data_IF_797176366409
#
_entry.id   IF_797176366409
#
_cell.length_a   1.000
_cell.length_b   1.000
_cell.length_c   1.000
_cell.angle_alpha   90.00
_cell.angle_beta   90.00
_cell.angle_gamma   90.00
#
_symmetry.space_group_name_H-M   'P 1'
#
loop_
_entity.id
_entity.type
_entity.pdbx_description
1 polymer ?
#
# COMPACT_ATOMS: atom_id res chain seq x y z
N UNK A 1 14.41 -16.44 0.19
CA UNK A 1 14.53 -15.33 -0.78
C UNK A 1 13.51 -14.50 -1.27
N UNK A 2 12.30 -14.82 -1.35
CA UNK A 2 11.06 -13.95 -1.22
C UNK A 2 11.11 -12.88 0.00
N UNK A 3 11.47 -13.18 1.09
CA UNK A 3 11.31 -12.29 2.74
C UNK A 3 12.40 -11.31 2.50
N UNK A 4 13.85 -11.55 1.81
CA UNK A 4 14.44 -10.63 1.27
C UNK A 4 14.46 -9.73 0.40
N UNK A 5 13.73 -9.62 -0.66
CA UNK A 5 13.32 -9.06 -1.67
C UNK A 5 12.33 -8.19 -1.25
N UNK A 6 11.43 -8.30 -0.51
CA UNK A 6 10.10 -8.00 0.94
C UNK A 6 11.09 -6.71 1.43
N UNK A 7 11.69 -7.10 1.94
CA UNK A 7 12.97 -5.95 2.88
C UNK A 7 13.54 -5.31 2.11
N UNK A 8 14.34 -5.14 0.95
CA UNK A 8 14.94 -4.62 -0.38
C UNK A 8 13.44 -3.54 -0.31
N UNK A 9 12.18 -4.37 -1.31
CA UNK A 9 12.04 -3.54 -1.55
C UNK A 9 11.05 -2.06 -0.53
N UNK A 10 11.15 -2.84 0.85
CA UNK A 10 11.62 -1.99 1.93
C UNK A 10 12.27 -0.63 2.26
N UNK A 11 13.41 -1.17 2.20
CA UNK A 11 14.29 -0.20 2.30
C UNK A 11 14.22 0.47 0.92
N UNK A 12 14.06 0.39 -0.07
CA UNK A 12 13.98 1.21 -1.12
C UNK A 12 12.58 1.90 -1.65
N UNK A 13 11.84 1.86 -0.40
CA UNK A 13 10.90 2.88 -0.34
C UNK A 13 9.82 2.59 -1.42
N UNK A 14 9.57 1.10 -1.80
CA UNK A 14 9.17 0.82 -2.83
C UNK A 14 9.15 1.01 -4.25
N UNK A 15 10.23 1.69 -4.30
CA UNK A 15 10.91 2.47 -5.48
C UNK A 15 11.24 1.05 -6.35
N UNK A 16 11.95 0.06 -5.73
CA UNK A 16 12.57 -0.93 -6.40
C UNK A 16 12.23 -2.23 -6.23
N UNK A 17 12.65 -3.38 -6.88
CA UNK A 17 11.97 -5.06 -6.50
C UNK A 17 13.61 -5.42 -6.64
N UNK A 18 13.46 -6.75 -6.02
CA UNK A 18 14.15 -7.70 -6.76
C UNK A 18 13.16 -9.40 -7.26
N UNK A 19 13.16 -9.77 -8.14
CA UNK A 19 12.20 -10.61 -9.00
C UNK A 19 12.50 -12.26 -8.27
N UNK A 20 11.58 -12.50 -7.68
CA UNK A 20 11.79 -14.06 -7.01
C UNK A 20 11.65 -15.02 -8.08
N UNK A 21 12.40 -16.02 -8.62
CA UNK A 21 11.68 -17.38 -9.18
C UNK A 21 12.08 -18.84 -8.32
N UNK A 22 11.61 -19.25 -8.74
CA UNK A 22 11.82 -20.79 -7.93
C UNK A 22 11.47 -21.51 -8.73
N UNK A 23 11.90 -23.35 -8.80
CA UNK A 23 11.33 -24.02 -9.77
C UNK A 23 9.53 -24.31 -9.16
N UNK A 24 9.14 -25.49 -9.47
CA UNK A 24 7.55 -25.84 -9.09
C UNK A 24 7.20 -26.06 -7.86
N UNK A 25 6.59 -27.10 -7.51
CA UNK A 25 5.84 -27.40 -6.27
C UNK A 25 6.62 -26.85 -4.93
N UNK A 26 7.07 -27.75 -3.96
CA UNK A 26 7.90 -27.14 -2.61
C UNK A 26 8.76 -25.90 -2.55
N UNK A 27 9.49 -25.83 -3.88
CA UNK A 27 10.11 -24.29 -4.20
C UNK A 27 9.70 -23.31 -4.05
N UNK A 28 8.08 -23.38 -5.34
CA UNK A 28 7.15 -22.42 -4.91
C UNK A 28 6.54 -22.19 -3.99
N UNK A 29 5.95 -23.51 -3.16
CA UNK A 29 5.03 -23.29 -1.42
C UNK A 29 5.69 -22.42 -1.23
N UNK A 30 7.32 -22.54 -0.88
CA UNK A 30 7.95 -21.76 0.16
C UNK A 30 7.92 -20.45 0.42
N UNK A 31 7.41 -19.64 -0.92
CA UNK A 31 7.53 -18.26 -1.53
C UNK A 31 5.73 -17.44 -0.71
N UNK A 32 4.81 -18.51 -0.58
CA UNK A 32 3.64 -18.54 -0.33
C UNK A 32 3.33 -17.25 1.04
N UNK A 33 4.08 -17.82 1.80
CA UNK A 33 3.98 -17.21 3.28
C UNK A 33 4.50 -15.89 3.10
N UNK A 34 5.75 -15.30 2.17
CA UNK A 34 6.11 -14.34 1.65
C UNK A 34 5.15 -13.66 1.00
N UNK A 35 4.46 -13.83 0.02
CA UNK A 35 3.02 -13.24 -0.64
C UNK A 35 2.50 -12.91 0.05
N UNK A 36 1.74 -13.60 1.31
CA UNK A 36 1.04 -13.84 2.04
C UNK A 36 1.52 -12.00 2.98
N UNK A 37 2.41 -12.27 3.51
CA UNK A 37 3.46 -11.01 4.12
C UNK A 37 3.49 -9.65 3.48
N UNK A 38 3.70 -9.74 1.93
CA UNK A 38 4.02 -8.67 1.04
C UNK A 38 2.38 -8.27 1.04
N UNK A 39 1.46 -8.78 0.79
CA UNK A 39 0.07 -8.36 0.16
C UNK A 39 -0.39 -7.73 1.65
N UNK A 40 -0.68 -8.41 3.20
CA UNK A 40 -0.66 -7.64 3.84
C UNK A 40 -0.15 -6.56 4.01
N UNK A 41 1.18 -6.52 3.89
CA UNK A 41 2.01 -4.77 4.49
C UNK A 41 1.73 -4.36 3.02
N UNK A 42 1.47 -4.49 2.14
CA UNK A 42 0.77 -3.66 0.61
C UNK A 42 2.55 -3.14 0.04
N UNK A 43 3.62 -4.54 0.26
CA UNK A 43 4.65 -4.39 -0.26
C UNK A 43 4.77 -4.95 -1.38
N UNK A 44 5.55 -4.30 -2.71
CA UNK A 44 5.95 -4.85 -4.13
C UNK A 44 6.56 -6.32 -4.06
N UNK A 45 6.15 -7.41 -4.45
CA UNK A 45 6.79 -8.43 -4.38
C UNK A 45 6.39 -9.19 -5.86
N UNK A 46 7.58 -9.45 -7.02
CA UNK A 46 7.20 -10.01 -7.86
C UNK A 46 7.55 -11.71 -7.97
N UNK A 47 6.93 -12.63 -8.13
CA UNK A 47 7.26 -13.96 -7.99
C UNK A 47 6.74 -14.12 -9.54
N UNK A 48 7.93 -15.47 -10.06
CA UNK A 48 7.82 -15.91 -11.20
C UNK A 48 8.35 -17.77 -10.76
N UNK A 49 7.54 -18.32 -9.99
CA UNK A 49 7.35 -19.72 -10.19
C UNK A 49 6.87 -20.30 -11.18
N UNK A 50 8.46 -21.59 -11.45
CA UNK A 50 7.63 -22.32 -12.26
C UNK A 50 6.45 -23.23 -12.11
N UNK A 51 5.55 -23.87 -13.14
CA UNK A 51 4.40 -24.88 -13.08
C UNK A 51 4.86 -26.07 -13.47
N UNK A 52 3.93 -27.02 -13.38
CA UNK A 52 3.62 -28.38 -14.39
C UNK A 52 3.63 -27.42 -16.24
N UNK A 53 3.94 -28.22 -17.35
CA UNK A 53 3.75 -28.37 -18.77
C UNK A 53 2.50 -27.90 -18.81
N UNK A 54 1.87 -26.92 -19.53
CA UNK A 54 0.79 -26.72 -20.00
C UNK A 54 0.09 -27.75 -20.80
N UNK A 55 1.22 -28.08 -21.77
CA UNK A 55 0.52 -29.47 -22.81
C UNK A 55 -0.09 -30.56 -21.93
N UNK A 56 0.80 -30.65 -20.63
CA UNK A 56 0.47 -31.77 -19.33
C UNK A 56 1.77 -33.11 -20.08
N UNK A 57 2.28 -32.74 -20.76
CA UNK A 57 3.54 -33.55 -21.03
C UNK A 57 4.90 -33.24 -20.65
N UNK A 58 5.92 -33.62 -20.08
CA UNK A 58 5.31 -35.05 -19.39
C UNK A 58 4.78 -34.59 -17.98
N UNK A 59 3.69 -35.25 -17.57
CA UNK A 59 3.06 -35.79 -16.34
C UNK A 59 3.37 -37.08 -15.86
N UNK A 60 3.47 -37.06 -14.67
CA UNK A 60 3.65 -36.20 -13.65
C UNK A 60 5.34 -35.22 -13.41
N UNK A 61 5.18 -33.96 -13.41
CA UNK A 61 6.99 -33.56 -13.37
C UNK A 61 7.37 -33.59 -11.92
N UNK A 62 8.64 -33.78 -12.02
CA UNK A 62 9.49 -34.20 -10.58
C UNK A 62 8.71 -32.72 -9.43
N UNK A 63 8.40 -33.76 -8.46
CA UNK A 63 7.73 -32.92 -7.16
C UNK A 63 6.29 -31.66 -7.40
N UNK A 64 5.64 -32.72 -8.30
CA UNK A 64 4.07 -32.21 -8.81
C UNK A 64 3.87 -32.96 -7.42
N UNK A 65 2.47 -32.38 -6.99
CA UNK A 65 1.58 -32.73 -6.14
C UNK A 65 0.46 -33.50 -7.08
N UNK A 66 0.03 -34.25 -7.02
CA UNK A 66 -0.64 -35.00 -8.28
C UNK A 66 -1.93 -34.82 -7.71
N UNK A 67 -3.02 -35.02 -8.10
CA UNK A 67 -4.32 -34.53 -7.93
C UNK A 67 -5.26 -36.07 -8.75
N UNK A 68 -5.77 -36.39 -7.87
CA UNK A 68 -6.54 -37.99 -8.10
C UNK A 68 -7.30 -37.37 -9.11
N UNK A 69 -8.22 -36.21 -9.01
CA UNK A 69 -9.38 -35.94 -8.89
C UNK A 69 -9.59 -34.87 -10.21
N UNK A 70 -8.56 -33.67 -10.12
CA UNK A 70 -8.29 -32.40 -10.76
C UNK A 70 -6.66 -32.64 -11.31
N UNK A 71 -6.00 -32.54 -12.56
CA UNK A 71 -5.12 -32.43 -12.97
C UNK A 71 -4.32 -31.09 -13.32
N UNK A 72 -5.69 -29.92 -13.68
CA UNK A 72 -5.22 -28.18 -13.66
C UNK A 72 -4.83 -27.96 -12.28
N UNK A 73 -4.95 -28.68 -11.08
CA UNK A 73 -4.47 -27.82 -10.00
C UNK A 73 -3.38 -28.15 -9.16
N UNK A 74 -2.62 -27.33 -9.45
CA UNK A 74 -1.03 -26.99 -8.51
C UNK A 74 -0.97 -26.56 -7.05
N UNK A 75 0.93 -26.60 -7.04
CA UNK A 75 0.86 -26.08 -5.86
C UNK A 75 0.98 -24.02 -6.29
N UNK A 76 1.07 -23.91 -7.11
CA UNK A 76 0.84 -22.68 -7.27
C UNK A 76 -0.73 -22.23 -7.45
N UNK A 77 -1.79 -22.88 -7.31
CA UNK A 77 -3.06 -22.09 -7.29
C UNK A 77 -3.14 -21.46 -5.81
N UNK A 78 -1.95 -22.09 -4.98
CA UNK A 78 -2.17 -21.22 -3.56
C UNK A 78 -2.01 -20.07 -3.64
N UNK A 79 -1.12 -19.41 -4.55
CA UNK A 79 -0.91 -18.37 -4.54
C UNK A 79 -2.29 -17.28 -4.85
N UNK A 80 -3.06 -17.54 -5.52
CA UNK A 80 -4.40 -17.11 -6.23
C UNK A 80 -4.83 -16.43 -4.85
N UNK A 81 -4.97 -16.44 -3.64
CA UNK A 81 -5.26 -16.33 -2.46
C UNK A 81 -4.55 -15.00 -1.64
N UNK A 82 -3.31 -15.12 -2.00
CA UNK A 82 -1.80 -14.62 -1.50
C UNK A 82 -1.84 -13.23 -2.51
N UNK A 83 -2.15 -13.48 -3.74
CA UNK A 83 -1.26 -12.26 -4.80
C UNK A 83 -2.87 -11.39 -5.23
N UNK A 84 -2.15 -10.22 -5.62
CA UNK A 84 -2.91 -9.07 -5.79
C UNK A 84 -3.00 -9.06 -7.46
N UNK A 85 -2.75 -9.41 -8.08
CA UNK A 85 -2.35 -10.10 -9.52
C UNK A 85 -1.65 -11.26 -9.51
N UNK A 86 -2.29 -12.67 -9.85
CA UNK A 86 -2.18 -13.98 -10.09
C UNK A 86 -2.42 -14.09 -11.52
N UNK A 87 -1.90 -14.68 -12.44
CA UNK A 87 -1.48 -15.43 -13.78
C UNK A 87 -0.84 -16.77 -13.49
N UNK A 88 -1.11 -17.73 -14.85
CA UNK A 88 -0.59 -18.53 -15.24
C UNK A 88 -0.19 -18.33 -16.90
N UNK A 89 0.89 -18.45 -17.59
CA UNK A 89 1.05 -17.89 -18.51
C UNK A 89 1.45 -19.73 -19.52
N UNK A 90 0.36 -20.15 -19.97
CA UNK A 90 -0.09 -21.46 -20.44
C UNK A 90 -0.01 -21.26 -21.90
N UNK A 91 0.58 -20.18 -22.55
CA UNK A 91 0.88 -19.57 -23.88
C UNK A 91 1.89 -18.26 -24.03
N UNK A 92 2.92 -18.35 -24.61
CA UNK A 92 3.81 -16.94 -24.91
C UNK A 92 3.36 -15.88 -24.63
N UNK A 93 2.72 -15.41 -25.83
CA UNK A 93 1.77 -14.54 -26.21
C UNK A 93 0.84 -13.89 -24.60
N UNK A 94 0.51 -14.78 -23.80
CA UNK A 94 0.26 -14.21 -22.58
C UNK A 94 0.75 -12.93 -21.36
N UNK A 95 2.35 -13.57 -21.97
CA UNK A 95 3.06 -12.58 -21.34
C UNK A 95 2.69 -11.29 -21.40
N UNK A 96 2.41 -10.83 -22.18
CA UNK A 96 2.35 -9.14 -22.65
C UNK A 96 1.64 -8.20 -21.88
N UNK A 97 -0.18 -9.50 -21.99
CA UNK A 97 -1.03 -8.95 -21.14
C UNK A 97 -0.83 -9.12 -19.20
N UNK A 98 0.08 -10.12 -19.35
CA UNK A 98 0.50 -10.11 -18.32
C UNK A 98 1.47 -9.28 -17.10
N UNK A 99 2.32 -9.06 -17.73
CA UNK A 99 3.47 -7.88 -17.39
C UNK A 99 2.89 -6.80 -17.38
N UNK A 100 2.21 -6.05 -18.49
CA UNK A 100 1.28 -5.01 -18.20
C UNK A 100 0.18 -4.93 -16.65
N UNK A 101 -0.46 -5.94 -16.20
CA UNK A 101 -0.81 -5.77 -15.10
C UNK A 101 -0.01 -6.31 -13.77
N UNK A 102 1.02 -6.84 -14.14
CA UNK A 102 1.91 -7.07 -13.10
C UNK A 102 2.38 -5.25 -12.62
N UNK A 103 2.88 -5.12 -13.70
CA UNK A 103 3.40 -3.22 -13.16
C UNK A 103 2.66 -2.63 -12.68
N UNK A 104 1.17 -2.61 -13.35
CA UNK A 104 0.45 -2.24 -13.07
C UNK A 104 -0.11 -2.29 -11.07
N UNK A 105 0.19 -3.60 -10.81
CA UNK A 105 -0.07 -3.66 -9.26
C UNK A 105 1.31 -3.38 -8.62
N UNK A 106 2.05 -3.85 -8.72
CA UNK A 106 3.74 -3.79 -8.39
C UNK A 106 3.57 -2.17 -8.09
N UNK A 107 3.41 -1.25 -9.21
CA UNK A 107 3.55 0.22 -9.15
C UNK A 107 2.22 0.93 -8.30
N UNK A 108 1.39 0.25 -7.76
CA UNK A 108 0.29 1.57 -7.33
C UNK A 108 0.16 0.96 -5.92
N UNK A 109 0.36 2.45 -5.39
CA UNK A 109 0.35 2.62 -3.38
C UNK A 109 -0.51 2.21 -3.08
N UNK A 110 -1.75 1.79 -3.20
CA UNK A 110 -3.02 1.20 -2.65
C UNK A 110 -2.40 -0.03 -2.92
N UNK A 111 -2.65 -0.40 -4.28
CA UNK A 111 -3.22 -1.95 -4.52
C UNK A 111 -2.13 -2.76 -4.35
N UNK A 112 -0.68 -2.50 -4.44
CA UNK A 112 0.46 -3.25 -4.37
C UNK A 112 0.15 -4.54 -3.51
N UNK A 113 1.19 -5.57 -3.70
CA UNK A 113 1.18 -6.73 -2.98
C UNK A 113 2.33 -7.95 -3.63
N UNK A 114 1.90 -8.86 -2.97
CA UNK A 114 2.20 -9.85 -4.19
C UNK A 114 1.48 -10.20 -5.47
N UNK A 115 2.88 -10.17 -7.01
CA UNK A 115 2.35 -10.03 -8.03
C UNK A 115 2.24 -12.02 -7.78
N UNK A 116 1.82 -12.69 -8.51
CA UNK A 116 2.77 -13.91 -9.05
C UNK A 116 2.52 -14.13 -10.39
N UNK A 117 3.15 -14.71 -11.69
CA UNK A 117 3.67 -15.22 -13.01
C UNK A 117 3.95 -16.45 -12.88
N UNK A 118 2.68 -17.49 -12.95
CA UNK A 118 3.38 -19.43 -12.76
C UNK A 118 3.37 -19.34 -14.16
N UNK A 119 4.68 -19.97 -14.56
CA UNK A 119 5.40 -20.39 -15.75
C UNK A 119 5.50 -21.67 -15.97
N UNK A 120 4.67 -22.47 -16.83
CA UNK A 120 5.20 -23.57 -17.19
C UNK A 120 6.58 -23.85 -18.04
N UNK A 121 6.93 -25.12 -17.87
CA UNK A 121 8.60 -25.39 -18.08
C UNK A 121 8.78 -25.69 -19.81
N UNK A 122 7.31 -26.29 -20.79
CA UNK A 122 7.07 -26.13 -21.88
C UNK A 122 7.31 -24.48 -22.42
N UNK A 123 6.26 -23.83 -21.96
CA UNK A 123 5.73 -22.32 -22.58
C UNK A 123 7.18 -21.77 -21.68
N UNK A 124 8.14 -21.94 -21.14
CA UNK A 124 9.04 -21.51 -21.18
C UNK A 124 10.60 -21.30 -22.11
N UNK A 125 9.97 -22.41 -22.80
CA UNK A 125 11.47 -22.87 -23.95
C UNK A 125 10.47 -22.90 -25.29
N UNK A 126 9.36 -22.17 -25.20
CA UNK A 126 8.80 -21.95 -26.37
C UNK A 126 9.23 -20.49 -27.07
N UNK A 127 9.58 -20.09 -28.73
CA UNK A 127 10.08 -18.78 -28.94
C UNK A 127 8.79 -18.17 -29.22
N UNK A 128 8.58 -16.91 -29.07
CA UNK A 128 7.78 -16.23 -29.47
C UNK A 128 7.91 -14.89 -30.35
N UNK A 129 7.61 -14.25 -31.12
CA UNK A 129 7.91 -13.33 -32.37
C UNK A 129 6.90 -12.13 -31.13
N UNK A 130 7.76 -11.41 -30.11
CA UNK A 130 6.97 -10.15 -29.16
C UNK A 130 7.11 -8.67 -30.48
N UNK A 131 6.51 -8.60 -30.34
CA UNK A 131 6.82 -6.99 -31.22
C UNK A 131 7.75 -5.97 -30.30
N UNK A 132 8.77 -5.49 -31.19
CA UNK A 132 9.43 -4.81 -30.78
C UNK A 132 9.08 -3.48 -29.66
N UNK A 133 7.68 -3.07 -30.05
CA UNK A 133 7.04 -2.02 -28.75
C UNK A 133 6.84 -2.65 -27.53
N UNK A 134 6.88 -4.10 -27.62
CA UNK A 134 6.63 -4.69 -25.72
C UNK A 134 7.91 -4.65 -24.89
N UNK A 135 9.43 -4.38 -25.90
CA UNK A 135 10.52 -3.77 -25.32
C UNK A 135 10.70 -2.42 -25.21
N UNK A 136 9.72 -1.80 -25.48
CA UNK A 136 9.98 -0.20 -25.26
C UNK A 136 10.10 -0.03 -23.97
N UNK A 137 10.88 0.36 -23.34
CA UNK A 137 11.74 1.19 -21.98
C UNK A 137 10.46 2.29 -21.79
N UNK A 138 9.96 1.84 -20.50
CA UNK A 138 8.76 2.09 -19.96
C UNK A 138 9.34 2.86 -18.18
N UNK A 139 8.69 4.49 -18.16
CA UNK A 139 8.94 4.93 -16.72
C UNK A 139 7.59 5.03 -16.22
N UNK A 140 7.01 4.21 -15.18
CA UNK A 140 6.62 4.24 -14.41
C UNK A 140 6.40 5.23 -13.54
N UNK A 141 5.00 6.17 -13.78
CA UNK A 141 4.97 7.32 -12.73
C UNK A 141 4.24 6.73 -11.57
N UNK A 142 4.52 7.20 -10.13
CA UNK A 142 3.38 7.25 -9.36
C UNK A 142 2.55 8.20 -9.44
N UNK A 143 1.50 8.08 -9.83
CA UNK A 143 0.11 8.93 -9.52
C UNK A 143 -0.34 8.97 -7.81
N UNK A 144 -0.50 10.24 -7.41
CA UNK A 144 -1.33 10.86 -6.57
C UNK A 144 -1.90 11.93 -7.09
N UNK A 145 -3.56 11.54 -6.94
CA UNK A 145 -4.24 12.18 -7.18
C UNK A 145 -4.69 13.10 -6.07
N UNK A 146 -4.48 14.82 -6.67
CA UNK A 146 -4.37 16.01 -5.46
C UNK A 146 -5.78 16.03 -4.90
N UNK A 147 -5.67 16.64 -3.69
CA UNK A 147 -6.99 16.76 -2.64
C UNK A 147 -7.87 17.74 -4.03
N UNK A 148 -9.34 17.59 -3.72
CA UNK A 148 -9.72 18.79 -4.43
C UNK A 148 -10.14 20.23 -3.63
N UNK A 149 -10.48 21.47 -4.38
CA UNK A 149 -10.64 22.18 -3.19
C UNK A 149 -11.66 22.02 -2.39
N UNK A 150 -12.53 21.55 -2.35
CA UNK A 150 -13.56 21.50 -1.43
C UNK A 150 -13.28 20.48 -0.32
N UNK A 151 -12.37 19.14 -0.41
CA UNK A 151 -12.11 18.36 0.17
C UNK A 151 -10.74 19.58 1.70
N UNK A 152 -9.76 20.12 0.49
CA UNK A 152 -9.60 20.69 1.55
C UNK A 152 -9.79 21.98 2.54
N UNK A 153 -11.36 22.03 1.98
CA UNK A 153 -12.00 22.92 2.77
C UNK A 153 -12.44 22.19 4.21
N UNK A 154 -12.98 21.04 4.06
CA UNK A 154 -13.41 20.45 4.63
C UNK A 154 -12.44 20.19 5.98
N UNK A 155 -11.34 19.63 5.20
CA UNK A 155 -9.96 19.62 6.24
C UNK A 155 -9.47 20.41 7.14
N UNK A 156 -9.61 21.80 6.59
CA UNK A 156 -9.16 22.75 7.22
C UNK A 156 -10.42 23.49 8.34
N UNK A 157 -11.19 23.22 8.03
CA UNK A 157 -12.99 23.80 9.01
C UNK A 157 -12.63 22.60 10.33
N UNK A 158 -12.95 21.23 9.75
CA UNK A 158 -12.17 20.32 10.44
C UNK A 158 -10.92 20.21 11.82
N UNK A 159 -10.00 20.63 11.33
CA UNK A 159 -8.53 21.09 11.70
C UNK A 159 -9.12 22.32 13.15
N UNK A 160 -9.45 23.20 12.41
CA UNK A 160 -10.18 24.40 12.98
C UNK A 160 -10.94 24.74 14.39
N UNK A 161 -11.72 23.41 14.52
CA UNK A 161 -13.12 23.57 15.18
C UNK A 161 -12.41 22.50 16.35
N UNK A 162 -11.10 21.88 16.02
CA UNK A 162 -10.23 20.99 16.74
C UNK A 162 -9.33 21.89 18.03
N UNK A 163 -10.13 21.24 19.44
CA UNK A 163 -9.45 21.47 20.41
C UNK A 163 -7.96 20.54 21.04
N UNK A 164 -8.04 19.22 20.72
CA UNK A 164 -6.98 18.23 21.09
C UNK A 164 -7.16 17.63 19.51
N UNK A 165 -6.33 17.87 18.53
CA UNK A 165 -6.21 17.22 17.66
C UNK A 165 -4.84 16.26 17.79
N UNK A 166 -4.93 14.91 17.03
CA UNK A 166 -3.80 13.92 16.89
C UNK A 166 -3.68 13.53 16.06
N UNK A 167 -2.01 13.52 14.93
CA UNK A 167 -1.93 13.19 13.80
C UNK A 167 -1.72 11.50 14.05
N UNK A 168 -1.88 10.72 13.37
CA UNK A 168 -1.20 9.32 13.23
C UNK A 168 -0.74 9.05 11.90
N UNK A 169 0.41 9.19 12.21
CA UNK A 169 1.34 8.81 10.70
C UNK A 169 1.55 6.92 10.40
N UNK A 170 1.06 6.98 9.63
CA UNK A 170 1.09 5.66 8.88
C UNK A 170 2.35 5.15 7.86
N UNK A 171 2.47 4.29 7.62
CA UNK A 171 3.45 4.10 6.42
C UNK A 171 3.38 4.77 4.94
N UNK A 172 2.06 5.17 4.62
CA UNK A 172 2.16 6.35 3.49
C UNK A 172 2.98 7.75 3.84
N UNK A 173 3.24 8.02 5.08
CA UNK A 173 3.80 9.36 5.15
C UNK A 173 5.31 9.00 4.47
N UNK A 174 5.92 7.80 5.35
CA UNK A 174 7.52 7.07 4.67
C UNK A 174 7.13 7.04 3.34
N UNK A 175 6.45 6.30 2.96
CA UNK A 175 6.71 5.93 1.19
C UNK A 175 6.14 7.24 0.30
N UNK A 176 5.83 8.23 0.61
CA UNK A 176 5.50 9.78 -0.15
C UNK A 176 6.49 10.72 0.42
N UNK A 177 7.15 10.19 1.19
CA UNK A 177 8.44 11.34 1.64
C UNK A 177 8.09 12.65 2.62
N UNK A 178 6.81 12.37 3.07
CA UNK A 178 6.19 13.51 3.30
C UNK A 178 6.67 14.04 4.90
N UNK A 179 7.68 13.23 5.27
CA UNK A 179 8.39 13.08 6.87
C UNK A 179 8.77 15.02 7.54
N UNK A 180 9.23 15.44 6.34
CA UNK A 180 9.74 16.75 6.97
C UNK A 180 8.59 17.76 6.88
N UNK A 181 7.30 17.50 5.76
CA UNK A 181 6.28 18.21 5.65
C UNK A 181 5.09 17.79 7.03
N UNK A 182 5.43 16.81 7.66
CA UNK A 182 4.67 16.52 8.55
C UNK A 182 5.24 17.50 9.84
N UNK A 183 6.56 17.16 10.08
CA UNK A 183 7.29 17.80 10.79
C UNK A 183 6.90 19.20 10.86
N UNK A 184 6.95 20.40 9.93
CA UNK A 184 7.01 21.60 9.67
C UNK A 184 5.13 22.33 10.39
N UNK A 185 4.37 20.91 9.72
CA UNK A 185 2.53 21.14 10.45
C UNK A 185 2.99 20.52 11.39
N UNK A 186 3.52 19.99 12.65
CA UNK A 186 3.44 19.74 13.61
C UNK A 186 4.17 21.21 14.60
N UNK A 187 5.08 21.49 14.23
CA UNK A 187 5.92 22.43 15.00
C UNK A 187 4.86 23.80 14.61
N UNK A 188 4.39 23.93 13.31
CA UNK A 188 3.44 25.67 13.16
C UNK A 188 2.44 25.38 14.02
N UNK A 189 1.23 24.31 14.04
CA UNK A 189 0.38 24.60 14.89
C UNK A 189 0.13 23.50 16.43
N UNK A 190 1.09 23.30 16.97
CA UNK A 190 1.77 22.57 18.00
C UNK A 190 1.26 21.52 18.16
N UNK A 191 0.92 20.36 17.14
CA UNK A 191 -0.05 19.29 17.17
C UNK A 191 0.82 18.43 17.48
N UNK A 192 0.11 17.10 18.22
CA UNK A 192 1.11 16.24 18.25
C UNK A 192 0.84 14.53 17.41
N UNK A 193 2.22 14.18 16.99
CA UNK A 193 1.89 12.94 16.59
C UNK A 193 2.31 11.50 16.54
N UNK A 194 1.22 10.86 16.53
CA UNK A 194 1.74 9.14 16.66
C UNK A 194 1.94 8.76 15.57
N UNK A 195 2.71 7.40 15.87
CA UNK A 195 2.98 6.05 14.68
C UNK A 195 2.60 5.08 15.25
N UNK A 196 2.77 4.65 13.78
CA UNK A 196 1.93 2.99 13.20
C UNK A 196 3.56 2.53 13.24
N UNK A 197 3.18 1.06 13.24
CA UNK A 197 4.64 0.00 13.16
C UNK A 197 5.43 0.59 11.69
N UNK A 198 4.31 0.94 10.54
CA UNK A 198 4.54 0.75 9.44
C UNK A 198 5.18 2.49 9.27
N UNK A 199 4.42 3.43 9.73
CA UNK A 199 4.89 4.86 10.00
C UNK A 199 6.19 5.38 10.20
N UNK A 200 6.63 4.49 11.41
CA UNK A 200 8.00 4.00 12.43
C UNK A 200 9.44 5.10 11.20
N UNK A 201 9.57 6.02 11.86
CA UNK A 201 10.93 6.96 11.37
C UNK A 201 10.55 7.08 9.72
N UNK A 202 9.41 7.66 9.68
CA UNK A 202 9.17 8.84 8.83
C UNK A 202 9.97 10.30 9.43
N UNK A 203 9.49 10.00 10.48
CA UNK A 203 10.49 11.42 11.51
C UNK A 203 11.10 10.84 12.26
N UNK A 204 12.60 11.61 13.46
CA UNK A 204 13.31 11.68 14.04
C UNK A 204 12.18 11.02 15.30
N UNK A 205 12.97 9.55 16.19
CA UNK A 205 11.60 9.64 17.19
C UNK A 205 12.07 10.64 18.26
N UNK A 206 13.08 11.07 18.31
CA UNK A 206 13.15 12.38 19.67
C UNK A 206 12.60 13.80 19.49
N UNK A 207 12.12 13.91 17.86
CA UNK A 207 10.96 15.22 17.71
C UNK A 207 10.38 15.12 18.88
N UNK A 208 9.97 16.45 19.13
CA UNK A 208 9.71 17.15 20.99
C UNK A 208 8.12 16.44 20.66
N UNK A 209 7.22 17.12 19.39
CA UNK A 209 5.73 16.38 19.03
C UNK A 209 5.75 15.29 18.85
N UNK A 210 6.80 13.80 18.94
CA UNK A 210 6.40 12.32 18.45
C UNK A 210 6.19 12.08 19.71
N UNK A 211 4.81 10.90 19.83
CA UNK A 211 4.58 10.82 21.25
C UNK A 211 4.83 9.41 21.31
N UNK A 212 5.29 8.60 19.57
CA UNK A 212 5.67 7.16 19.67
C UNK A 212 4.60 6.54 19.30
N UNK A 213 4.90 4.93 19.81
CA UNK A 213 4.02 4.37 18.64
C UNK A 213 2.31 4.18 19.36
N UNK A 214 1.14 4.24 18.46
CA UNK A 214 -0.18 4.34 19.49
C UNK A 214 -0.67 3.23 18.86
N UNK A 215 -1.33 2.49 19.75
CA UNK A 215 -2.73 1.14 19.47
C UNK A 215 -2.08 0.36 20.75
N UNK A 216 -2.24 -0.74 20.51
CA UNK A 216 -2.28 -2.04 21.53
C UNK A 216 -0.83 -2.49 21.95
N UNK A 217 -0.06 -2.47 21.29
CA UNK A 217 1.60 -2.07 21.68
C UNK A 217 2.10 -0.88 21.79
N UNK A 218 1.43 0.26 21.77
CA UNK A 218 1.46 1.30 22.02
C UNK A 218 2.17 2.08 23.09
N UNK A 219 2.57 3.21 23.39
CA UNK A 219 2.78 4.21 24.38
C UNK A 219 1.93 4.71 24.75
N UNK A 220 2.27 4.83 26.35
CA UNK A 220 1.74 5.61 27.44
C UNK A 220 1.08 6.91 26.80
N UNK A 221 1.50 7.45 26.79
CA UNK A 221 1.57 9.11 26.03
C UNK A 221 1.01 9.06 25.02
N UNK A 222 1.42 8.51 23.60
CA UNK A 222 0.30 8.03 22.62
C UNK A 222 -1.01 7.67 23.07
N UNK A 223 -1.26 6.87 23.70
CA UNK A 223 -2.66 6.01 24.11
C UNK A 223 -3.44 7.34 25.32
N UNK A 224 -3.13 7.99 25.65
CA UNK A 224 -3.88 8.58 26.66
C UNK A 224 -4.11 9.68 25.68
N UNK A 225 -3.71 10.62 25.01
CA UNK A 225 -3.93 11.39 23.81
C UNK A 225 -4.57 10.61 22.76
N UNK A 226 -4.81 9.87 22.45
CA UNK A 226 -5.49 9.08 21.27
C UNK A 226 -6.37 8.84 22.17
N UNK A 227 -7.09 8.67 23.24
CA UNK A 227 -8.37 8.62 24.10
C UNK A 227 -8.83 9.84 24.69
N UNK A 228 -8.09 10.81 24.87
CA UNK A 228 -8.67 12.79 24.58
C UNK A 228 -8.71 12.97 23.56
N UNK A 229 -8.51 12.45 22.30
CA UNK A 229 -8.74 13.25 21.18
C UNK A 229 -10.05 13.87 20.53
N UNK A 230 -10.23 15.24 20.22
CA UNK A 230 -11.40 15.00 19.34
C UNK A 230 -11.56 15.21 17.85
N UNK A 231 -10.18 15.34 17.49
CA UNK A 231 -9.66 15.06 15.98
C UNK A 231 -8.76 14.17 15.94
N UNK A 232 -9.20 12.99 15.11
CA UNK A 232 -7.47 12.16 14.82
C UNK A 232 -7.35 12.14 13.40
N UNK A 233 -6.36 13.04 13.15
CA UNK A 233 -5.58 12.79 11.57
C UNK A 233 -4.90 11.64 11.42
N UNK A 234 -5.75 10.59 10.49
CA UNK A 234 -4.65 9.68 9.80
C UNK A 234 -4.18 9.98 8.88
N UNK A 235 -2.47 10.03 8.56
CA UNK A 235 -2.00 9.97 7.67
C UNK A 235 -1.49 8.60 6.88
N UNK A 236 -1.60 8.58 5.70
CA UNK A 236 -1.53 7.58 4.85
C UNK A 236 -1.73 6.29 5.72
N UNK A 237 -2.50 6.01 7.00
CA UNK A 237 -3.30 4.96 7.86
C UNK A 237 -4.01 4.10 7.06
N UNK A 238 -4.07 2.79 7.46
CA UNK A 238 -4.98 1.89 7.44
C UNK A 238 -6.03 1.29 8.55
N UNK A 239 -5.62 2.15 9.48
CA UNK A 239 -6.05 2.19 10.90
C UNK A 239 -5.93 0.38 11.24
N UNK A 240 -5.09 -0.32 11.58
CA UNK A 240 -5.34 -1.63 11.76
C UNK A 240 -5.49 -1.59 12.91
N UNK A 241 -6.03 -3.09 13.31
CA UNK A 241 -6.84 -3.52 14.69
C UNK A 241 -5.48 -3.11 16.08
N UNK A 242 -4.43 -3.41 15.85
CA UNK A 242 -3.43 -3.05 16.24
C UNK A 242 -3.55 -1.48 17.08
N UNK A 243 -3.40 -1.00 15.67
CA UNK A 243 -2.98 0.81 16.01
C UNK A 243 -3.85 1.38 16.33
N UNK A 244 -5.23 1.07 16.12
CA UNK A 244 -6.91 1.24 16.80
C UNK A 244 -7.25 0.41 18.05
N UNK A 245 -6.76 -0.19 18.65
CA UNK A 245 -6.61 -0.94 19.92
C UNK A 245 -8.27 -1.73 19.72
N UNK A 246 -8.06 -2.48 18.38
CA UNK A 246 -9.35 -2.58 17.98
C UNK A 246 -10.88 -1.73 17.71
N UNK A 247 -10.40 -0.55 17.41
CA UNK A 247 -11.46 0.70 18.10
C UNK A 247 -11.72 1.09 19.26
N UNK A 248 -10.71 0.25 20.50
CA UNK A 248 -11.80 1.15 21.46
C UNK A 248 -10.72 2.10 21.93
N UNK A 249 -9.41 2.27 21.32
CA UNK A 249 -8.86 3.85 21.79
C UNK A 249 -8.97 4.95 21.95
N UNK A 250 -10.04 5.52 20.65
CA UNK A 250 -10.30 6.83 20.86
C UNK A 250 -11.54 6.74 21.82
N UNK A 251 -12.15 7.28 22.87
CA UNK A 251 -12.63 7.24 23.65
C UNK A 251 -13.50 8.71 23.60
N UNK A 252 -13.18 9.81 23.01
CA UNK A 252 -13.69 11.07 23.43
C UNK A 252 -15.21 11.33 22.20
N UNK A 253 -16.24 11.05 22.92
CA UNK A 253 -17.52 11.18 22.95
C UNK A 253 -17.76 12.22 21.10
N UNK A 254 -17.41 13.08 21.16
CA UNK A 254 -17.25 13.50 19.82
C UNK A 254 -15.93 13.34 18.96
N UNK A 255 -14.93 12.09 18.68
CA UNK A 255 -13.84 12.20 17.78
C UNK A 255 -14.61 12.51 16.65
N UNK A 256 -13.78 12.70 15.77
CA UNK A 256 -13.80 12.57 14.14
C UNK A 256 -12.63 12.52 14.10
N UNK A 257 -12.83 11.99 12.79
CA UNK A 257 -11.45 11.24 11.65
C UNK A 257 -11.42 11.92 10.50
N UNK A 258 -10.40 12.66 9.85
CA UNK A 258 -9.56 13.32 8.92
C UNK A 258 -8.81 12.26 8.25
N UNK A 259 -8.64 11.53 7.07
CA UNK A 259 -8.22 10.50 6.74
C UNK A 259 -7.42 11.34 5.20
N UNK A 260 -5.89 11.70 4.80
CA UNK A 260 -5.67 11.35 4.46
C UNK A 260 -4.84 10.86 3.91
N UNK A 261 -5.29 9.70 2.65
CA UNK A 261 -4.75 8.80 2.23
C UNK A 261 -5.14 8.51 0.69
N UNK A 262 -4.00 7.74 0.03
CA UNK A 262 -3.47 7.29 -1.78
C UNK A 262 -4.93 6.13 -1.57
N UNK A 263 -5.56 5.71 -1.14
CA UNK A 263 -6.53 4.44 -0.79
C UNK A 263 -7.54 4.88 -0.73
N UNK A 264 -8.65 5.21 -1.28
CA UNK A 264 -9.98 5.83 -1.51
C UNK A 264 -10.62 4.81 -0.33
N UNK A 265 -10.22 3.32 -0.62
CA UNK A 265 -11.14 2.30 0.70
C UNK A 265 -10.96 2.59 2.12
N UNK A 266 -9.24 3.25 2.64
CA UNK A 266 -8.82 3.77 3.35
C UNK A 266 -9.48 4.36 3.78
N UNK A 267 -9.60 5.92 2.90
CA UNK A 267 -9.68 7.18 3.59
C UNK A 267 -11.00 7.71 4.16
N UNK A 268 -12.19 6.14 4.22
CA UNK A 268 -13.65 5.96 4.29
C UNK A 268 -13.51 5.28 5.55
N UNK A 269 -12.23 4.65 6.61
CA UNK A 269 -12.26 4.16 7.66
C UNK A 269 -13.08 5.11 8.61
N UNK A 270 -13.25 4.61 9.61
CA UNK A 270 -13.64 5.21 10.87
C UNK A 270 -14.89 6.09 10.42
N UNK A 271 -15.33 6.35 9.11
CA UNK A 271 -16.35 6.95 9.13
C UNK A 271 -15.86 8.75 8.85
N UNK A 272 -14.67 8.76 8.78
CA UNK A 272 -13.79 9.81 7.94
C UNK A 272 -14.40 10.28 7.07
N UNK A 273 -13.62 11.91 7.40
CA UNK A 273 -13.35 13.31 6.63
C UNK A 273 -12.73 12.44 5.09
N UNK A 274 -13.18 12.20 3.90
CA UNK A 274 -12.35 11.71 3.32
C UNK A 274 -11.12 12.52 2.55
N UNK A 275 -10.09 12.98 2.12
CA UNK A 275 -9.49 13.44 0.97
C UNK A 275 -9.13 12.98 -0.10
N UNK A 276 -9.54 11.50 -0.40
CA UNK A 276 -9.51 10.83 -1.76
C UNK A 276 -10.63 10.81 -2.42
N UNK A 277 -11.07 10.85 -3.31
CA UNK A 277 -12.88 11.51 -3.67
C UNK A 277 -13.57 10.15 -3.78
N UNK A 278 -14.81 10.99 -2.70
CA UNK A 278 -16.02 10.01 -3.15
C UNK A 278 -16.65 11.71 -2.90
N UNK A 279 -16.84 12.18 -3.63
CA UNK A 279 -18.25 12.91 -3.88
C UNK A 279 -19.54 12.54 -3.34
N UNK A 280 -20.01 12.90 -2.03
CA UNK A 280 -21.57 12.65 -1.87
C UNK A 280 -21.55 14.07 -1.15
N UNK A 281 -22.40 14.89 -1.76
CA UNK A 281 -23.17 16.30 -2.11
C UNK A 281 -22.43 17.35 -2.16
N UNK A 282 -22.42 17.68 -3.17
CA UNK A 282 -22.68 19.54 -3.47
C UNK A 282 -22.86 19.52 -4.84
N UNK A 283 -24.20 20.01 -5.76
CA UNK A 283 -24.35 20.47 -7.25
C UNK A 283 -23.65 22.33 -7.15
N UNK A 284 -22.26 22.37 -7.27
CA UNK A 284 -21.60 23.91 -7.78
C UNK A 284 -20.36 23.83 -7.06
N UNK A 285 -19.53 23.89 -8.02
CA UNK A 285 -18.26 24.75 -8.16
C UNK A 285 -17.29 25.17 -9.35
N UNK A 286 -17.59 25.93 -9.95
CA UNK A 286 -16.38 25.79 -11.32
C UNK A 286 -15.17 26.72 -10.65
N UNK A 287 -13.83 26.18 -11.09
CA UNK A 287 -12.49 27.68 -11.40
C UNK A 287 -11.17 26.61 -10.90
N UNK A 288 -10.65 26.58 -12.13
CA UNK A 288 -9.46 26.17 -12.29
C UNK A 288 -8.23 27.23 -11.41
N UNK A 289 -7.11 26.53 -11.04
CA UNK A 289 -5.89 27.16 -11.06
C UNK A 289 -5.00 25.72 -9.98
N UNK A 290 -3.75 25.78 -10.75
CA UNK A 290 -2.93 24.28 -10.28
C UNK A 290 -1.42 24.36 -9.05
N UNK A 291 -2.14 23.32 -8.31
CA UNK A 291 -1.36 22.27 -7.81
C UNK A 291 0.16 22.58 -6.92
N UNK A 292 1.25 22.99 -7.48
CA UNK A 292 2.33 23.63 -6.79
C UNK A 292 2.45 24.52 -6.25
N UNK A 293 1.39 24.53 -5.40
CA UNK A 293 1.43 25.61 -4.08
C UNK A 293 0.85 25.31 -2.55
N UNK A 294 0.12 23.30 -3.19
CA UNK A 294 -0.29 23.44 -1.77
C UNK A 294 0.12 23.21 -0.66
N UNK A 295 2.11 22.62 -0.30
CA UNK A 295 2.30 22.85 0.56
C UNK A 295 3.31 23.68 1.09
N UNK A 296 3.44 24.73 -0.14
CA UNK A 296 4.40 26.02 0.10
C UNK A 296 3.59 27.23 0.38
N UNK A 297 2.24 27.39 0.51
CA UNK A 297 0.91 28.27 0.39
C UNK A 297 0.42 27.75 1.96
N UNK A 298 0.95 26.88 2.59
CA UNK A 298 0.27 26.26 3.87
C UNK A 298 1.27 27.59 4.89
N UNK A 299 2.39 27.44 4.44
CA UNK A 299 3.23 28.49 5.20
C UNK A 299 3.31 30.32 4.64
N UNK A 300 2.85 30.43 3.80
CA UNK A 300 2.82 31.86 3.55
C UNK A 300 1.35 32.94 3.49
N UNK A 301 0.47 32.07 4.15
CA UNK A 301 -0.74 33.17 4.07
C UNK A 301 -1.51 32.94 5.36
N UNK A 302 -1.04 32.82 6.70
CA UNK A 302 -1.65 32.94 7.65
C UNK A 302 -0.66 34.06 8.98
N UNK A 303 -0.54 35.45 8.19
CA UNK A 303 -0.10 36.61 8.65
C UNK A 303 -1.56 37.11 8.45
#
# INVERSE_FOLDING_TARGET
>A
MAHVATGFARQSLRRQIIACTSSIGPGAANMITAAATATANRIPLLLLPGDVFATRQPDPVLQQIEQSHDLSITTNDAFRAVSKYWDRITRPEQLMSACINAIRVLTDPAETGAVTLCLPQDVQGEAWDYPESFFTRRVHRLDRRPASAAQLADAVAAIKASRKPLIVCGGGVKYSGAGEALTRFAERYGVPFAETQAGKGSVVSSHPYNVGGVGETGCLAANLLAKEADLVIGLGTRFSDFTTSSKWIFQHPGVRFLNINVSNFDAWKLDGIPDAGGCSRSPHCPGRRPVRRILAGWLGRAN
#
